data_IF_358068822144
#
_entry.id   IF_358068822144
#
_cell.length_a   1.000
_cell.length_b   1.000
_cell.length_c   1.000
_cell.angle_alpha   90.00
_cell.angle_beta   90.00
_cell.angle_gamma   90.00
#
_symmetry.space_group_name_H-M   'P 1'
#
loop_
_entity.id
_entity.type
_entity.pdbx_description
1 polymer ?
#
# COMPACT_ATOMS: atom_id res chain seq x y z
N UNK A 1 3.34 -19.35 15.73
CA UNK A 1 4.35 -18.16 15.19
C UNK A 1 3.99 -16.79 15.96
N UNK A 2 2.59 -16.51 15.74
CA UNK A 2 1.63 -15.24 16.19
C UNK A 2 2.50 -15.01 18.13
N UNK A 3 3.35 -15.59 18.47
CA UNK A 3 3.50 -14.92 19.36
C UNK A 3 5.09 -15.09 20.11
N UNK A 4 5.80 -14.82 18.75
CA UNK A 4 7.48 -14.87 18.84
C UNK A 4 8.08 -16.35 19.61
N UNK A 5 7.55 -17.28 19.81
CA UNK A 5 8.61 -18.37 20.37
C UNK A 5 8.96 -19.17 19.05
N UNK A 6 9.66 -18.67 18.25
CA UNK A 6 10.71 -19.19 17.02
C UNK A 6 11.14 -20.32 17.72
N UNK A 7 12.13 -20.32 19.26
CA UNK A 7 12.67 -21.85 19.23
C UNK A 7 11.68 -23.49 19.44
N UNK A 8 10.49 -22.86 20.26
CA UNK A 8 9.60 -23.94 19.97
C UNK A 8 9.30 -24.16 18.85
N UNK A 9 8.62 -22.76 17.66
CA UNK A 9 8.49 -23.48 16.59
C UNK A 9 9.40 -24.25 15.73
N UNK A 10 10.59 -24.11 15.45
CA UNK A 10 11.68 -24.71 14.96
C UNK A 10 11.91 -25.94 15.70
N UNK A 11 11.88 -26.48 16.56
CA UNK A 11 11.48 -27.57 17.31
C UNK A 11 10.68 -28.83 16.67
N UNK A 12 9.36 -27.92 16.55
CA UNK A 12 8.17 -28.74 16.42
C UNK A 12 8.25 -29.25 14.89
N UNK A 13 8.65 -28.26 14.05
CA UNK A 13 8.45 -28.18 12.58
C UNK A 13 9.78 -29.36 12.56
N UNK A 14 10.80 -29.30 13.12
CA UNK A 14 11.57 -30.31 13.16
C UNK A 14 11.59 -31.52 13.02
N UNK A 15 10.90 -32.10 13.78
CA UNK A 15 10.09 -33.02 14.86
C UNK A 15 9.00 -33.48 13.44
N UNK A 16 8.26 -32.58 13.12
CA UNK A 16 6.82 -32.91 12.14
C UNK A 16 7.63 -32.95 10.73
N UNK A 17 8.72 -32.82 10.27
CA UNK A 17 9.41 -32.94 8.81
C UNK A 17 10.01 -34.49 9.37
N UNK A 18 10.60 -34.51 9.59
CA UNK A 18 10.75 -36.16 10.47
C UNK A 18 10.03 -36.94 10.11
N UNK A 19 8.62 -36.81 10.29
CA UNK A 19 7.50 -37.29 9.59
C UNK A 19 7.38 -37.50 8.25
N UNK A 20 7.31 -36.35 8.09
CA UNK A 20 6.70 -35.66 6.23
C UNK A 20 7.99 -34.79 5.90
N UNK A 21 8.86 -35.37 5.10
CA UNK A 21 10.26 -34.59 5.06
C UNK A 21 10.35 -33.68 3.84
N UNK A 22 8.59 -34.13 3.27
CA UNK A 22 8.83 -33.45 2.52
C UNK A 22 7.41 -31.89 1.60
N UNK A 23 6.77 -31.61 3.30
CA UNK A 23 6.05 -30.82 3.54
C UNK A 23 6.64 -29.49 2.90
N UNK A 24 5.85 -29.37 1.54
CA UNK A 24 6.23 -27.53 1.32
C UNK A 24 5.90 -26.64 2.36
N UNK A 25 4.58 -26.81 3.42
CA UNK A 25 4.66 -25.59 4.00
C UNK A 25 5.74 -25.73 5.07
N UNK A 26 5.49 -26.63 5.75
CA UNK A 26 6.72 -26.94 7.04
C UNK A 26 8.15 -26.48 7.03
N UNK A 27 8.30 -26.22 5.55
CA UNK A 27 9.62 -26.34 5.06
C UNK A 27 9.93 -24.78 5.10
N UNK A 28 8.56 -24.06 4.59
CA UNK A 28 8.58 -22.70 4.49
C UNK A 28 8.33 -21.87 5.97
N UNK A 29 7.69 -22.41 6.64
CA UNK A 29 8.06 -22.21 8.05
C UNK A 29 9.32 -22.41 9.13
N UNK A 30 9.58 -23.35 8.31
CA UNK A 30 11.05 -23.64 9.48
C UNK A 30 11.88 -22.56 8.88
N UNK A 31 11.99 -21.76 7.90
CA UNK A 31 12.88 -21.41 6.91
C UNK A 31 12.45 -20.10 7.80
N UNK A 32 11.40 -19.62 7.57
CA UNK A 32 10.82 -17.61 8.45
C UNK A 32 11.04 -18.14 9.76
N UNK A 33 11.04 -19.56 10.37
CA UNK A 33 11.77 -19.11 11.89
C UNK A 33 12.54 -19.26 12.51
N UNK A 34 13.63 -19.44 11.60
CA UNK A 34 14.96 -19.23 11.27
C UNK A 34 15.48 -18.14 11.08
N UNK A 35 14.55 -17.23 10.33
CA UNK A 35 14.78 -15.75 9.78
C UNK A 35 13.93 -14.81 10.81
N UNK A 36 13.32 -15.02 11.34
CA UNK A 36 12.58 -14.26 12.55
C UNK A 36 13.87 -14.03 14.11
N UNK A 37 14.45 -15.81 14.05
CA UNK A 37 14.99 -16.15 15.21
C UNK A 37 16.43 -15.06 14.58
N UNK A 38 16.91 -14.34 14.01
CA UNK A 38 18.02 -13.61 12.86
C UNK A 38 18.79 -15.00 12.94
N UNK A 39 18.41 -16.25 12.68
CA UNK A 39 19.69 -17.30 12.28
C UNK A 39 19.46 -17.47 10.54
N UNK A 40 20.15 -16.11 10.31
CA UNK A 40 20.25 -16.22 8.79
C UNK A 40 20.97 -17.46 8.01
N UNK A 41 21.90 -17.93 8.87
CA UNK A 41 23.15 -19.03 8.36
C UNK A 41 21.99 -20.19 8.04
N UNK A 42 20.89 -20.46 8.85
CA UNK A 42 20.26 -21.74 8.90
C UNK A 42 19.26 -21.46 8.07
N UNK A 43 18.46 -20.33 8.09
CA UNK A 43 17.36 -19.84 7.29
C UNK A 43 17.76 -20.01 5.85
N UNK A 44 19.24 -19.41 5.03
CA UNK A 44 19.77 -19.93 4.01
C UNK A 44 19.63 -21.37 3.56
N UNK A 45 19.92 -22.33 4.35
CA UNK A 45 20.10 -23.30 4.64
C UNK A 45 18.74 -23.99 3.83
N UNK A 46 17.76 -23.52 4.68
CA UNK A 46 16.65 -23.65 4.42
C UNK A 46 15.90 -23.20 3.21
N UNK A 47 16.53 -22.17 2.77
CA UNK A 47 15.67 -21.54 1.38
C UNK A 47 16.89 -22.03 0.36
N UNK A 48 17.74 -22.12 0.32
CA UNK A 48 18.63 -23.25 -0.48
C UNK A 48 17.84 -24.45 -1.10
N UNK A 49 17.24 -25.20 -0.02
CA UNK A 49 16.50 -26.20 0.21
C UNK A 49 15.05 -26.13 -0.78
N UNK A 50 14.40 -25.28 -0.38
CA UNK A 50 12.97 -24.39 -1.16
C UNK A 50 13.54 -24.57 -2.23
N UNK A 51 14.02 -23.72 -3.03
CA UNK A 51 14.20 -22.84 -4.17
C UNK A 51 15.01 -24.18 -5.17
N UNK A 52 15.28 -25.22 -4.56
CA UNK A 52 15.83 -26.73 -5.26
C UNK A 52 14.72 -27.22 -5.72
N UNK A 53 13.68 -27.14 -5.02
CA UNK A 53 12.34 -28.21 -5.38
C UNK A 53 11.40 -27.65 -6.76
N UNK A 54 11.43 -28.68 -7.23
CA UNK A 54 10.76 -28.90 -8.56
C UNK A 54 9.09 -28.14 -8.42
N UNK A 55 9.01 -28.37 -6.91
CA UNK A 55 7.31 -27.81 -6.65
C UNK A 55 7.23 -25.95 -5.88
N UNK A 56 8.46 -25.53 -6.09
CA UNK A 56 8.67 -24.63 -5.40
C UNK A 56 7.46 -23.59 -6.05
N UNK A 57 6.60 -23.10 -5.47
CA UNK A 57 5.83 -21.95 -4.81
C UNK A 57 6.64 -20.35 -4.72
N UNK A 58 6.07 -19.41 -5.89
CA UNK A 58 6.43 -18.07 -5.06
C UNK A 58 6.77 -17.75 -3.78
N UNK A 59 6.10 -18.02 -2.76
CA UNK A 59 6.23 -17.95 -1.46
C UNK A 59 7.84 -18.56 -1.26
N UNK A 60 8.34 -19.41 -1.89
CA UNK A 60 10.39 -20.12 -1.69
C UNK A 60 10.64 -19.10 -1.75
N UNK A 61 10.60 -18.75 -3.37
CA UNK A 61 11.22 -17.05 -3.91
C UNK A 61 11.19 -16.26 -3.06
N UNK A 62 10.27 -15.49 -2.31
CA UNK A 62 10.45 -14.88 -1.37
C UNK A 62 11.09 -15.17 -0.21
N UNK A 63 11.03 -16.26 0.47
CA UNK A 63 11.69 -16.56 1.48
C UNK A 63 13.45 -16.58 1.16
N UNK A 64 13.28 -17.11 -0.11
CA UNK A 64 15.05 -16.91 -0.64
C UNK A 64 15.13 -15.30 -0.75
N UNK A 65 14.86 -14.75 -1.51
CA UNK A 65 14.87 -13.10 -1.63
C UNK A 65 15.26 -12.32 -0.48
N UNK A 66 14.52 -12.58 0.68
CA UNK A 66 14.62 -11.97 1.80
C UNK A 66 15.57 -12.31 3.04
N UNK A 67 16.15 -13.60 2.46
CA UNK A 67 17.25 -14.38 3.25
C UNK A 67 18.70 -13.33 2.86
N UNK A 68 18.45 -13.94 1.65
CA UNK A 68 19.90 -13.21 0.98
C UNK A 68 19.57 -11.72 1.27
N UNK A 69 18.34 -10.96 1.18
CA UNK A 69 18.19 -9.52 1.73
C UNK A 69 19.03 -9.34 3.23
N UNK A 70 18.29 -9.84 3.62
CA UNK A 70 18.96 -10.29 5.22
C UNK A 70 20.65 -10.22 5.64
N UNK A 71 21.29 -10.98 4.31
CA UNK A 71 22.62 -11.13 4.08
C UNK A 71 23.66 -10.14 3.72
N UNK A 72 22.70 -9.32 3.33
CA UNK A 72 23.03 -8.30 2.45
C UNK A 72 24.00 -8.72 1.42
N UNK A 73 23.25 -10.05 0.63
CA UNK A 73 24.04 -10.24 -0.64
C UNK A 73 23.23 -10.42 -1.55
N UNK A 74 23.31 -8.82 -2.21
CA UNK A 74 22.67 -8.40 -3.22
C UNK A 74 21.87 -9.17 -4.60
N UNK A 75 23.71 -9.42 -5.00
CA UNK A 75 23.51 -10.13 -6.35
C UNK A 75 22.63 -11.34 -6.34
N UNK A 76 22.71 -12.13 -5.74
CA UNK A 76 21.90 -13.29 -5.12
C UNK A 76 20.53 -13.37 -4.65
N UNK A 77 20.00 -12.26 -4.29
CA UNK A 77 18.86 -12.16 -3.61
C UNK A 77 17.83 -11.42 -5.38
N UNK A 78 19.16 -10.72 -5.82
CA UNK A 78 18.27 -10.19 -7.16
C UNK A 78 17.92 -11.52 -8.35
N UNK A 79 19.15 -12.59 -8.40
CA UNK A 79 18.67 -13.59 -9.14
C UNK A 79 17.98 -14.42 -8.33
N UNK A 80 17.37 -14.73 -6.94
CA UNK A 80 16.35 -15.33 -6.93
C UNK A 80 14.54 -14.38 -7.00
N UNK A 81 15.12 -13.10 -6.57
CA UNK A 81 13.58 -12.45 -7.64
C UNK A 81 13.28 -12.50 -8.33
N UNK A 82 14.10 -12.62 -9.67
CA UNK A 82 14.18 -12.44 -10.97
C UNK A 82 13.70 -13.98 -11.39
N UNK A 83 14.47 -14.91 -10.84
CA UNK A 83 13.77 -16.27 -11.01
C UNK A 83 12.65 -16.85 -10.81
N UNK A 84 12.06 -16.38 -9.61
CA UNK A 84 10.77 -16.38 -8.99
C UNK A 84 9.85 -16.05 -9.76
N UNK A 85 10.20 -14.67 -10.48
CA UNK A 85 9.14 -13.59 -11.03
C UNK A 85 8.90 -13.92 -12.85
N UNK A 86 10.21 -14.91 -13.69
CA UNK A 86 10.37 -15.79 -14.06
C UNK A 86 8.94 -16.68 -14.16
N UNK A 87 8.95 -17.64 -13.20
CA UNK A 87 8.08 -18.03 -13.14
C UNK A 87 6.47 -18.01 -12.48
N UNK A 88 6.33 -16.67 -12.08
CA UNK A 88 5.42 -15.95 -11.32
C UNK A 88 5.27 -14.62 -11.83
N UNK A 89 5.33 -14.72 -12.88
CA UNK A 89 5.32 -12.90 -13.50
C UNK A 89 4.31 -11.88 -13.19
N UNK A 90 3.63 -12.53 -12.66
CA UNK A 90 2.22 -11.90 -12.19
C UNK A 90 1.59 -12.21 -10.45
N UNK A 91 3.05 -12.04 -9.91
CA UNK A 91 2.95 -12.45 -8.28
C UNK A 91 3.07 -10.88 -8.08
N UNK A 92 1.82 -9.85 -7.03
CA UNK A 92 2.19 -9.60 -6.75
C UNK A 92 3.53 -8.93 -5.60
N UNK A 93 3.34 -9.56 -4.11
CA UNK A 93 4.62 -9.94 -3.33
C UNK A 93 6.06 -10.05 -3.71
N UNK A 94 5.94 -10.95 -5.13
CA UNK A 94 7.33 -10.79 -5.81
C UNK A 94 8.20 -9.44 -6.07
N UNK A 95 6.95 -8.88 -6.92
CA UNK A 95 7.12 -7.81 -7.67
C UNK A 95 7.64 -6.54 -6.47
N UNK A 96 6.68 -6.86 -5.14
CA UNK A 96 7.27 -5.31 -4.14
C UNK A 96 8.05 -5.87 -3.54
N UNK A 97 8.75 -7.04 -3.54
CA UNK A 97 10.42 -7.31 -2.87
C UNK A 97 11.23 -6.74 -4.04
N UNK A 98 10.68 -7.37 -4.84
CA UNK A 98 11.99 -6.79 -6.21
C UNK A 98 12.07 -5.26 -6.21
N UNK A 99 10.97 -4.72 -6.77
CA UNK A 99 10.91 -3.09 -6.19
C UNK A 99 11.83 -2.80 -5.23
N UNK A 100 11.70 -3.11 -3.66
CA UNK A 100 12.25 -2.39 -3.15
C UNK A 100 13.74 -2.80 -2.87
N UNK A 101 14.12 -4.11 -3.39
CA UNK A 101 15.88 -4.06 -3.65
C UNK A 101 16.59 -3.32 -4.62
N UNK A 102 15.62 -3.03 -5.73
CA UNK A 102 16.19 -1.76 -7.05
C UNK A 102 16.40 -0.85 -6.13
N UNK A 103 15.15 -0.34 -5.27
CA UNK A 103 15.17 0.93 -4.62
C UNK A 103 16.14 1.36 -4.07
N UNK A 104 16.54 0.10 -3.29
CA UNK A 104 17.69 0.42 -2.30
C UNK A 104 19.06 0.12 -3.07
N UNK A 105 19.24 -0.11 -3.84
CA UNK A 105 20.17 -0.14 -5.30
C UNK A 105 20.09 1.27 -5.53
N UNK A 106 19.22 2.36 -5.66
CA UNK A 106 18.57 3.58 -5.73
C UNK A 106 18.40 3.86 -7.29
N UNK A 107 18.25 2.28 -7.84
CA UNK A 107 17.33 2.11 -9.33
C UNK A 107 15.98 2.16 -9.25
N UNK A 108 15.97 3.66 -10.35
CA UNK A 108 14.66 3.93 -9.89
C UNK A 108 13.46 3.41 -10.90
N UNK A 109 13.77 1.96 -11.62
CA UNK A 109 13.12 1.55 -12.10
C UNK A 109 11.85 0.26 -11.50
N UNK A 110 12.52 0.80 -10.06
CA UNK A 110 11.65 0.20 -8.90
C UNK A 110 10.10 0.21 -9.31
N UNK A 111 9.84 1.63 -9.71
CA UNK A 111 8.39 1.91 -10.16
C UNK A 111 7.63 0.97 -11.29
N UNK A 112 8.81 0.54 -11.99
CA UNK A 112 7.83 -0.59 -12.90
C UNK A 112 7.51 -1.55 -12.80
N UNK A 113 8.18 -2.32 -11.43
CA UNK A 113 7.56 -3.20 -10.57
C UNK A 113 6.67 -3.07 -9.89
N UNK A 114 6.46 -2.17 -9.05
CA UNK A 114 5.60 -1.46 -8.60
C UNK A 114 3.73 -1.29 -8.96
N UNK A 115 4.22 -0.61 -10.20
CA UNK A 115 2.88 -0.21 -11.09
C UNK A 115 2.54 -1.95 -11.83
N UNK A 116 4.09 -3.05 -12.15
CA UNK A 116 3.44 -3.47 -12.69
C UNK A 116 2.28 -4.79 -12.03
N UNK A 117 2.94 -4.73 -10.18
CA UNK A 117 2.03 -5.10 -9.06
C UNK A 117 0.39 -4.94 -8.87
N UNK A 118 0.69 -3.73 -8.71
CA UNK A 118 -0.69 -2.81 -9.01
C UNK A 118 -1.73 -2.97 -10.30
N UNK A 119 -1.15 -3.55 -11.47
CA UNK A 119 -1.94 -3.73 -12.30
C UNK A 119 -2.11 -5.47 -12.58
N UNK A 120 -1.51 -6.32 -12.21
CA UNK A 120 -1.47 -8.02 -11.90
C UNK A 120 -1.78 -8.37 -10.67
N UNK A 121 -1.90 -7.60 -9.75
CA UNK A 121 -2.58 -8.51 -8.07
C UNK A 121 -2.83 -7.24 -7.53
N UNK A 122 -3.83 -5.91 -8.20
CA UNK A 122 -4.51 -4.95 -7.01
C UNK A 122 -5.01 -5.39 -5.61
N UNK A 123 -4.60 -6.74 -5.74
CA UNK A 123 -5.65 -7.38 -3.87
C UNK A 123 -4.21 -7.08 -2.59
N UNK A 124 -2.95 -6.68 -3.88
CA UNK A 124 -1.76 -6.90 -2.63
C UNK A 124 -1.04 -5.44 -2.52
N UNK A 125 -1.34 -4.71 -0.89
CA UNK A 125 -1.12 -4.00 -0.75
C UNK A 125 0.05 -3.00 -0.30
N UNK A 126 1.31 -4.03 -0.44
CA UNK A 126 2.55 -3.98 -0.52
C UNK A 126 3.12 -2.54 -1.53
N UNK A 127 2.99 -3.05 -3.08
CA UNK A 127 2.96 -2.28 -4.41
C UNK A 127 2.36 -0.48 -3.95
N UNK A 128 1.26 -0.62 -3.79
CA UNK A 128 0.83 0.78 -3.45
C UNK A 128 1.67 1.24 -2.18
N UNK A 129 1.77 0.67 -1.24
CA UNK A 129 2.82 1.36 -0.64
C UNK A 129 3.58 2.25 -0.78
N UNK A 130 4.84 1.38 -1.62
CA UNK A 130 5.82 1.54 -1.91
C UNK A 130 6.00 2.76 -2.99
N UNK A 131 5.38 2.39 -4.29
CA UNK A 131 4.31 3.29 -5.36
C UNK A 131 3.73 4.73 -4.91
N UNK A 132 3.36 4.45 -3.66
CA UNK A 132 3.42 6.04 -3.26
C UNK A 132 4.13 6.55 -2.39
N UNK A 133 4.93 5.94 -2.30
CA UNK A 133 6.67 6.38 -1.44
C UNK A 133 6.80 6.97 -2.21
N UNK A 134 7.27 6.28 -3.71
CA UNK A 134 7.68 6.90 -4.61
C UNK A 134 7.18 8.26 -5.55
N UNK A 135 6.40 8.22 -5.62
CA UNK A 135 5.45 9.36 -6.13
C UNK A 135 5.74 10.73 -5.10
N UNK A 136 5.73 10.55 -3.91
CA UNK A 136 5.77 11.63 -3.33
C UNK A 136 6.89 12.37 -2.94
N UNK A 137 8.03 11.94 -3.58
CA UNK A 137 9.76 11.99 -3.95
C UNK A 137 9.78 12.65 -5.45
N UNK A 138 8.55 12.53 -6.02
CA UNK A 138 8.58 12.90 -7.69
C UNK A 138 7.91 14.00 -7.62
N UNK A 139 7.45 14.75 -8.87
CA UNK A 139 6.68 15.92 -9.26
C UNK A 139 5.42 15.57 -9.51
N UNK A 140 4.96 14.33 -9.33
CA UNK A 140 3.70 13.52 -9.62
C UNK A 140 3.18 14.17 -8.42
N UNK A 141 1.53 14.84 -8.45
CA UNK A 141 0.96 15.39 -7.38
C UNK A 141 -0.23 14.34 -7.30
N UNK A 142 -0.60 13.22 -8.15
CA UNK A 142 -1.69 12.29 -7.91
C UNK A 142 -1.52 10.95 -7.43
N UNK A 143 -0.29 10.43 -7.96
CA UNK A 143 -0.30 8.73 -7.69
C UNK A 143 0.00 8.67 -6.57
N UNK A 144 0.98 9.53 -5.40
CA UNK A 144 1.02 9.37 -4.14
C UNK A 144 -0.23 9.40 -3.22
N UNK A 145 -0.81 10.29 -3.76
CA UNK A 145 -2.20 10.47 -2.46
C UNK A 145 -3.38 9.31 -3.24
N UNK A 146 -3.57 8.70 -4.39
CA UNK A 146 -4.27 7.94 -4.64
C UNK A 146 -3.78 6.22 -4.51
N UNK A 147 -2.74 6.22 -4.54
CA UNK A 147 -2.01 4.62 -4.00
C UNK A 147 -1.82 4.94 -2.41
N UNK A 148 -1.62 5.92 -1.71
CA UNK A 148 -1.43 6.14 -0.79
C UNK A 148 -2.94 5.85 0.45
N UNK A 149 -3.72 6.65 -0.07
CA UNK A 149 -5.14 6.12 0.10
C UNK A 149 -5.48 4.50 0.17
N UNK A 150 -5.17 4.56 -1.06
CA UNK A 150 -5.84 2.61 -1.26
C UNK A 150 -4.63 1.71 -0.38
N UNK A 151 -3.62 1.78 0.03
CA UNK A 151 -3.32 1.30 1.26
C UNK A 151 -3.69 1.52 2.28
N UNK A 152 -3.76 2.82 2.87
CA UNK A 152 -4.13 2.72 4.29
C UNK A 152 -5.73 1.84 4.01
N UNK A 153 -6.32 2.05 3.26
CA UNK A 153 -7.76 1.52 3.36
C UNK A 153 -7.56 0.12 3.19
N UNK A 154 -6.87 -0.72 2.37
CA UNK A 154 -6.03 -2.14 2.55
C UNK A 154 -5.57 -2.88 3.94
N UNK A 155 -4.72 -1.57 4.24
CA UNK A 155 -4.27 -2.45 5.43
C UNK A 155 -4.03 -1.17 6.68
N UNK A 156 -5.05 -1.01 7.43
CA UNK A 156 -5.66 0.28 8.63
C UNK A 156 -5.12 -0.07 9.96
N UNK A 157 -4.69 -1.17 10.20
CA UNK A 157 -4.13 -1.43 11.44
C UNK A 157 -2.65 -1.28 11.44
N UNK A 158 -2.04 -1.63 10.80
CA UNK A 158 -0.62 -1.43 10.79
C UNK A 158 0.05 -0.39 10.75
N UNK A 159 1.42 -0.58 11.82
CA UNK A 159 2.14 0.81 11.83
C UNK A 159 2.44 1.55 10.26
N UNK A 160 2.38 1.08 8.98
CA UNK A 160 2.78 1.58 8.18
C UNK A 160 1.45 2.54 7.71
N UNK A 161 0.74 2.02 8.39
CA UNK A 161 -0.84 2.74 8.11
C UNK A 161 -0.60 4.03 8.26
N UNK A 162 0.07 4.63 9.84
CA UNK A 162 0.22 5.67 10.43
C UNK A 162 1.16 6.72 9.65
N UNK A 163 2.21 6.03 9.63
CA UNK A 163 3.25 6.86 7.90
C UNK A 163 2.46 6.99 7.18
N UNK A 164 1.58 6.45 6.70
CA UNK A 164 1.59 6.43 4.93
C UNK A 164 0.00 7.42 5.55
N UNK A 165 -1.15 7.70 6.14
CA UNK A 165 -1.28 8.72 7.13
C UNK A 165 -0.81 10.20 6.94
N UNK A 166 0.49 10.00 8.00
CA UNK A 166 1.02 11.20 7.95
C UNK A 166 1.37 12.17 6.12
N UNK A 167 2.01 10.90 5.47
CA UNK A 167 2.72 11.01 4.03
C UNK A 167 1.65 11.73 3.14
N UNK A 168 0.05 11.19 3.46
CA UNK A 168 -1.41 11.66 2.71
C UNK A 168 -1.19 13.49 2.97
N UNK A 169 -1.19 13.52 4.52
CA UNK A 169 -1.37 14.52 4.64
C UNK A 169 -0.84 15.79 4.13
N UNK A 170 1.03 15.27 3.92
CA UNK A 170 1.49 16.07 3.49
C UNK A 170 1.84 16.05 1.98
N UNK A 171 1.09 15.06 1.24
CA UNK A 171 1.37 14.82 0.13
C UNK A 171 0.01 16.08 -0.24
N UNK A 172 -0.98 16.14 0.42
CA UNK A 172 -2.28 17.53 0.12
C UNK A 172 -1.20 18.29 0.02
N UNK A 173 -0.71 19.39 1.62
CA UNK A 173 0.18 20.20 1.99
C UNK A 173 0.81 20.94 1.24
N UNK A 174 1.88 20.09 0.69
CA UNK A 174 3.26 19.78 -0.14
C UNK A 174 3.53 19.97 -1.59
N UNK A 175 2.54 19.61 -1.44
CA UNK A 175 2.44 18.75 -2.88
C UNK A 175 1.44 19.81 -3.74
N UNK A 176 0.26 18.95 -3.69
CA UNK A 176 -1.17 18.88 -4.26
C UNK A 176 -1.48 20.31 -4.60
N UNK A 177 -1.60 21.33 -2.94
CA UNK A 177 -1.56 22.51 -2.57
C UNK A 177 -0.82 23.24 -2.29
N UNK A 178 0.77 22.89 -2.99
CA UNK A 178 2.07 23.98 -2.32
C UNK A 178 1.71 25.41 -3.30
N UNK A 179 1.22 24.73 -4.70
CA UNK A 179 0.92 26.27 -5.64
C UNK A 179 -0.14 26.65 -5.95
N UNK A 180 -0.35 27.65 -6.56
CA UNK A 180 -1.49 28.28 -6.23
C UNK A 180 -2.06 27.76 -7.52
N UNK A 181 -1.67 27.00 -8.04
CA UNK A 181 -2.16 26.38 -9.78
C UNK A 181 -1.69 24.74 -9.75
N UNK A 182 -2.41 23.94 -8.83
CA UNK A 182 -2.04 22.83 -8.88
C UNK A 182 -1.88 21.93 -9.88
N UNK A 183 -2.23 22.04 -11.21
CA UNK A 183 -1.67 21.85 -12.18
C UNK A 183 -0.28 22.30 -12.74
N UNK A 184 0.53 22.63 -12.63
CA UNK A 184 1.71 23.18 -12.08
C UNK A 184 2.73 22.11 -12.34
N UNK A 185 3.49 21.81 -13.24
CA UNK A 185 4.31 20.97 -13.49
C UNK A 185 3.58 19.18 -14.41
N UNK A 186 2.21 19.46 -14.29
CA UNK A 186 1.93 18.37 -14.75
C UNK A 186 1.37 18.32 -15.96
N UNK A 187 1.78 19.03 -16.69
CA UNK A 187 1.20 19.53 -18.10
C UNK A 187 1.64 18.51 -19.05
N UNK A 188 2.86 17.44 -18.54
CA UNK A 188 3.53 16.57 -19.17
C UNK A 188 3.16 15.13 -19.07
N UNK A 189 2.02 14.93 -18.11
CA UNK A 189 1.12 13.54 -17.43
C UNK A 189 0.68 13.06 -18.84
N UNK A 190 0.80 11.68 -19.41
CA UNK A 190 -0.11 11.32 -19.85
C UNK A 190 -1.12 10.76 -19.92
N UNK A 191 -1.36 10.41 -18.64
CA UNK A 191 -2.71 9.56 -17.71
C UNK A 191 -3.43 11.22 -17.91
N UNK A 192 -5.04 10.67 -18.40
CA UNK A 192 -5.94 11.19 -18.77
C UNK A 192 -7.27 11.25 -17.02
N UNK A 193 -7.05 10.37 -16.12
CA UNK A 193 -7.52 9.75 -15.29
C UNK A 193 -6.74 11.36 -14.37
N UNK A 194 -5.29 11.58 -14.11
CA UNK A 194 -4.76 12.18 -13.33
C UNK A 194 -4.73 13.92 -13.86
N UNK A 195 -5.46 13.91 -15.32
CA UNK A 195 -6.04 15.30 -15.68
C UNK A 195 -7.09 15.37 -14.62
N UNK A 196 -8.18 14.72 -15.00
CA UNK A 196 -9.29 14.51 -14.73
C UNK A 196 -9.58 14.38 -12.97
N UNK A 197 -8.91 14.22 -11.99
CA UNK A 197 -8.21 13.78 -11.02
C UNK A 197 -7.98 16.18 -10.76
N UNK A 198 -7.02 16.24 -11.45
CA UNK A 198 -6.86 17.10 -10.90
C UNK A 198 -7.60 18.86 -11.69
N UNK A 199 -8.62 18.26 -12.42
CA UNK A 199 -9.69 19.21 -12.73
C UNK A 199 -10.65 19.38 -12.07
N UNK A 200 -11.70 18.27 -11.18
CA UNK A 200 -12.23 18.35 -9.89
C UNK A 200 -11.12 18.92 -8.60
N UNK A 201 -10.20 18.32 -8.35
CA UNK A 201 -9.70 18.97 -6.96
C UNK A 201 -9.07 20.66 -7.13
N UNK A 202 -8.64 21.03 -8.32
CA UNK A 202 -8.54 22.14 -9.16
C UNK A 202 -9.65 23.47 -8.41
N UNK A 203 -10.87 23.19 -9.08
CA UNK A 203 -12.13 23.86 -8.71
C UNK A 203 -12.28 24.01 -6.92
N UNK A 204 -11.92 23.19 -6.60
CA UNK A 204 -11.97 23.68 -5.23
C UNK A 204 -10.66 24.40 -4.44
N UNK A 205 -9.84 24.94 -4.58
CA UNK A 205 -8.93 25.43 -4.62
C UNK A 205 -9.25 26.87 -3.42
N UNK A 206 -10.32 27.47 -3.60
CA UNK A 206 -10.92 28.58 -2.90
C UNK A 206 -11.32 28.42 -1.23
N UNK A 207 -11.33 26.92 -1.32
CA UNK A 207 -11.92 26.27 0.11
C UNK A 207 -10.61 26.26 0.90
N UNK A 208 -9.17 26.88 0.52
CA UNK A 208 -8.20 26.40 1.53
C UNK A 208 -7.83 27.99 1.75
N UNK A 209 -8.17 29.03 1.64
CA UNK A 209 -8.13 30.43 1.94
C UNK A 209 -7.89 30.34 3.65
N UNK A 210 -8.41 29.10 4.49
CA UNK A 210 -7.80 29.23 5.83
C UNK A 210 -6.80 27.75 5.96
N UNK A 211 -5.87 27.53 5.26
CA UNK A 211 -4.85 26.48 5.07
C UNK A 211 -5.39 24.94 4.37
N UNK A 212 -4.69 24.38 4.59
CA UNK A 212 -4.87 22.90 4.24
C UNK A 212 -4.88 22.13 5.65
N UNK A 213 -6.47 22.09 6.27
CA UNK A 213 -6.54 20.91 7.83
C UNK A 213 -7.10 20.04 7.09
N UNK A 214 -7.62 19.18 8.04
CA UNK A 214 -8.60 17.74 8.28
C UNK A 214 -10.34 18.51 8.04
N UNK A 215 -10.39 19.37 8.39
CA UNK A 215 -11.70 19.91 8.00
C UNK A 215 -11.85 20.67 6.87
N UNK A 216 -10.97 21.13 6.11
CA UNK A 216 -11.34 21.96 4.54
C UNK A 216 -10.67 20.58 4.05
N UNK A 217 -9.79 19.76 4.27
CA UNK A 217 -9.39 18.41 3.28
C UNK A 217 -11.05 17.73 3.36
N UNK A 218 -12.14 17.84 4.25
CA UNK A 218 -12.90 16.95 4.14
C UNK A 218 -14.00 17.22 3.25
N UNK A 219 -14.37 18.81 3.19
CA UNK A 219 -14.79 19.58 2.64
C UNK A 219 -14.51 19.56 1.03
N UNK A 220 -13.04 19.55 0.67
CA UNK A 220 -12.78 19.78 -0.65
C UNK A 220 -12.86 18.47 -1.15
N UNK A 221 -12.84 17.27 -0.43
CA UNK A 221 -13.09 15.90 -0.93
C UNK A 221 -14.60 15.49 -1.27
N UNK A 222 -15.66 15.80 -0.10
CA UNK A 222 -16.81 15.93 -0.68
C UNK A 222 -17.17 16.55 -1.49
N UNK A 223 -16.62 17.44 -2.17
CA UNK A 223 -17.41 18.55 -3.44
C UNK A 223 -16.65 17.76 -4.38
N UNK A 224 -15.52 17.10 -4.07
CA UNK A 224 -14.69 16.12 -5.55
C UNK A 224 -15.26 15.39 -5.54
N UNK A 225 -15.98 14.20 -4.95
CA UNK A 225 -16.78 13.49 -4.99
C UNK A 225 -18.09 13.53 -5.93
N UNK A 226 -18.82 14.50 -5.40
CA UNK A 226 -19.38 15.10 -6.60
C UNK A 226 -19.06 15.53 -7.80
N UNK A 227 -18.67 16.13 -7.91
CA UNK A 227 -17.33 16.50 -9.50
C UNK A 227 -17.47 15.08 -10.05
N UNK A 228 -17.07 14.33 -9.45
CA UNK A 228 -15.77 12.92 -9.90
C UNK A 228 -17.49 12.23 -10.95
N UNK A 229 -18.16 12.00 -10.14
CA UNK A 229 -19.35 11.21 -10.31
C UNK A 229 -20.39 11.74 -11.40
N UNK A 230 -20.36 13.12 -11.53
CA UNK A 230 -21.23 14.50 -12.35
C UNK A 230 -20.25 14.15 -13.98
N UNK A 231 -19.01 13.90 -13.91
CA UNK A 231 -18.31 14.27 -15.26
C UNK A 231 -16.90 12.87 -15.60
N UNK A 232 -16.54 12.13 -14.20
CA UNK A 232 -15.97 11.18 -15.31
C UNK A 232 -16.03 9.77 -14.70
N UNK A 233 -16.81 9.19 -13.85
CA UNK A 233 -17.18 8.28 -13.16
C UNK A 233 -17.63 7.51 -14.16
N UNK A 234 -18.00 7.45 -15.02
CA UNK A 234 -18.66 6.96 -16.35
C UNK A 234 -17.31 6.41 -17.07
N UNK A 235 -16.17 7.64 -17.35
CA UNK A 235 -14.65 7.13 -18.20
C UNK A 235 -13.81 6.68 -17.33
N UNK A 236 -13.50 6.79 -16.06
CA UNK A 236 -13.12 6.01 -15.18
C UNK A 236 -13.41 5.52 -13.76
N UNK A 237 -14.31 4.56 -14.02
CA UNK A 237 -15.12 4.07 -12.70
C UNK A 237 -13.81 3.17 -11.74
N UNK A 238 -13.78 3.56 -10.58
CA UNK A 238 -12.63 3.99 -9.41
C UNK A 238 -13.07 3.30 -7.66
N UNK A 239 -12.54 1.93 -7.72
CA UNK A 239 -13.00 1.52 -6.55
C UNK A 239 -13.12 2.00 -5.47
N UNK A 240 -11.78 3.23 -5.41
CA UNK A 240 -11.52 4.18 -3.68
C UNK A 240 -12.46 5.10 -4.04
N UNK A 241 -13.26 5.94 -5.44
CA UNK A 241 -14.49 7.18 -5.04
C UNK A 241 -15.74 6.31 -5.20
N UNK A 242 -15.71 5.09 -5.20
CA UNK A 242 -17.20 4.17 -5.34
C UNK A 242 -16.84 4.44 -3.43
N UNK A 243 -15.98 4.18 -2.83
CA UNK A 243 -16.07 3.53 -1.40
C UNK A 243 -16.39 5.15 -1.07
N UNK A 244 -15.93 6.09 -1.36
CA UNK A 244 -15.65 7.54 -0.44
C UNK A 244 -17.33 8.04 -0.83
N UNK A 245 -18.12 7.82 -2.02
CA UNK A 245 -19.03 7.85 -2.48
C UNK A 245 -20.16 7.55 -1.25
N UNK A 246 -20.00 6.19 -1.18
CA UNK A 246 -20.38 5.64 -0.40
C UNK A 246 -20.63 5.91 1.00
N UNK A 247 -19.29 5.79 1.88
CA UNK A 247 -19.25 6.37 2.83
C UNK A 247 -19.84 7.96 3.24
N UNK A 248 -20.16 8.89 2.27
CA UNK A 248 -20.45 10.59 1.84
C UNK A 248 -22.28 10.27 2.17
N UNK A 249 -22.75 8.80 1.11
CA UNK A 249 -24.07 8.45 1.42
C UNK A 249 -24.86 8.20 2.41
N UNK A 250 -24.10 7.27 3.48
CA UNK A 250 -23.79 6.98 4.66
C UNK A 250 -23.85 7.93 5.84
N UNK A 251 -23.84 9.47 5.55
CA UNK A 251 -23.31 10.33 6.35
C UNK A 251 -21.25 10.32 7.28
N UNK A 252 -20.74 9.12 7.36
CA UNK A 252 -19.92 9.23 8.02
C UNK A 252 -18.55 9.62 7.52
N UNK A 253 -18.61 10.21 6.08
CA UNK A 253 -17.45 10.69 5.71
C UNK A 253 -16.75 11.85 6.35
N UNK A 254 -17.04 12.32 7.26
CA UNK A 254 -16.18 13.42 8.25
C UNK A 254 -15.46 12.31 9.16
N UNK A 255 -15.80 11.27 9.89
CA UNK A 255 -15.51 10.22 10.41
C UNK A 255 -14.07 9.75 9.85
N UNK A 256 -14.35 9.18 8.66
CA UNK A 256 -13.73 8.58 8.05
C UNK A 256 -12.44 9.85 7.49
N UNK A 257 -12.87 10.98 7.52
CA UNK A 257 -11.62 11.88 7.26
C UNK A 257 -11.03 12.41 8.39
N UNK A 258 -11.30 12.22 9.30
CA UNK A 258 -10.96 12.21 10.95
C UNK A 258 -9.99 11.34 11.17
N UNK A 259 -10.34 10.29 10.91
CA UNK A 259 -9.81 8.87 11.18
C UNK A 259 -8.11 8.77 10.27
N UNK A 260 -8.32 9.63 8.95
CA UNK A 260 -7.20 9.30 7.95
C UNK A 260 -6.73 10.63 8.04
N UNK A 261 -6.71 11.52 8.44
CA UNK A 261 -5.95 12.77 8.38
C UNK A 261 -5.97 13.03 10.37
N UNK A 262 -7.29 13.41 10.51
CA UNK A 262 -6.97 14.22 11.95
C UNK A 262 -5.98 13.79 13.07
N UNK A 263 -6.00 12.40 13.19
CA UNK A 263 -5.31 11.47 13.74
C UNK A 263 -3.87 11.43 13.64
N UNK A 264 -3.44 12.29 12.73
CA UNK A 264 -1.81 12.72 12.19
C UNK A 264 -1.66 14.25 12.13
N UNK A 265 -2.64 15.05 11.70
CA UNK A 265 -2.90 16.72 11.91
C UNK A 265 -2.53 17.03 13.88
N UNK A 266 -3.79 16.58 14.49
CA UNK A 266 -3.66 17.30 16.24
C UNK A 266 -4.83 15.95 16.39
N UNK A 267 -3.80 15.35 17.08
CA UNK A 267 -4.45 14.30 17.94
C UNK A 267 -5.67 14.48 19.17
N UNK A 268 -5.30 15.48 19.99
CA UNK A 268 -6.03 16.25 20.64
C UNK A 268 -7.08 16.53 20.28
N UNK A 269 -6.97 17.28 18.83
CA UNK A 269 -8.39 18.08 18.23
C UNK A 269 -9.24 16.70 17.60
N UNK A 270 -8.54 15.63 17.35
CA UNK A 270 -9.15 14.47 16.73
C UNK A 270 -10.25 13.84 17.97
N UNK A 271 -9.36 13.75 19.51
CA UNK A 271 -9.88 12.97 20.29
C UNK A 271 -11.27 14.14 20.74
N UNK A 272 -10.97 15.54 20.66
CA UNK A 272 -12.63 16.10 21.22
C UNK A 272 -13.37 16.05 19.85
N UNK A 273 -13.32 15.99 18.70
CA UNK A 273 -14.04 15.81 17.90
C UNK A 273 -15.11 14.32 17.77
N UNK A 274 -14.32 12.73 17.90
CA UNK A 274 -14.69 11.62 18.08
C UNK A 274 -16.13 11.87 19.37
N UNK A 275 -15.59 12.09 20.26
CA UNK A 275 -16.17 12.42 21.48
C UNK A 275 -17.19 13.49 21.17
N UNK A 276 -17.23 14.13 20.40
CA UNK A 276 -18.69 15.26 20.10
C UNK A 276 -19.57 14.37 19.05
N UNK A 277 -18.52 13.49 17.93
CA UNK A 277 -19.38 12.73 17.13
C UNK A 277 -19.80 11.74 17.09
N UNK A 278 -19.94 10.79 18.63
CA UNK A 278 -19.31 9.78 19.19
C UNK A 278 -20.32 8.25 17.93
N UNK A 279 -21.72 8.60 17.47
CA UNK A 279 -22.33 8.01 16.72
C UNK A 279 -21.89 8.16 15.37
N UNK A 280 -21.50 8.93 15.22
CA UNK A 280 -21.07 9.24 13.29
C UNK A 280 -19.57 8.13 13.45
N UNK A 281 -19.04 8.60 14.71
CA UNK A 281 -17.54 7.57 14.60
C UNK A 281 -17.97 5.73 14.59
N UNK A 282 -18.51 5.99 15.65
CA UNK A 282 -18.65 4.37 16.11
C UNK A 282 -19.48 3.91 14.61
N UNK A 283 -20.52 4.79 13.81
CA UNK A 283 -20.74 3.91 12.75
C UNK A 283 -19.70 3.52 11.46
N UNK A 284 -18.94 4.62 11.30
CA UNK A 284 -17.80 4.66 10.81
C UNK A 284 -17.05 3.25 10.96
N UNK A 285 -16.95 3.12 12.09
CA UNK A 285 -15.80 1.77 12.78
C UNK A 285 -16.34 0.50 12.26
N UNK A 286 -18.12 0.51 12.54
CA UNK A 286 -18.57 -0.32 11.93
C UNK A 286 -18.64 -0.41 10.63
N UNK A 287 -18.81 0.30 10.07
CA UNK A 287 -18.61 0.34 8.56
C UNK A 287 -17.17 -0.43 8.01
N UNK A 288 -16.43 -0.10 8.65
CA UNK A 288 -14.70 -0.27 8.52
C UNK A 288 -14.58 -1.86 8.61
N UNK A 289 -15.00 -2.53 9.92
CA UNK A 289 -15.25 -3.59 10.24
C UNK A 289 -15.93 -4.69 9.56
N UNK A 290 -16.58 -4.52 9.12
CA UNK A 290 -17.93 -5.48 8.53
C UNK A 290 -17.45 -5.45 6.80
N UNK A 291 -16.30 -4.88 6.27
CA UNK A 291 -15.86 -4.39 4.62
C UNK A 291 -14.30 -4.47 4.77
N UNK A 292 -13.90 -5.57 3.54
CA UNK A 292 -12.35 -5.57 3.06
C UNK A 292 -12.60 -4.73 2.01
N UNK A 293 -11.72 -3.60 2.16
CA UNK A 293 -11.25 -3.38 0.78
C UNK A 293 -10.40 -3.38 0.24
N UNK A 294 -10.47 -3.95 -1.33
CA UNK A 294 -9.99 -4.60 -1.88
C UNK A 294 -10.19 -3.27 -3.65
N UNK A 295 -9.48 -3.09 -4.44
CA UNK A 295 -9.01 -2.98 -5.78
C UNK A 295 -8.80 -3.97 -6.71
N UNK A 296 -10.36 -3.80 -7.51
CA UNK A 296 -10.99 -4.48 -8.71
C UNK A 296 -9.82 -4.71 -9.69
N UNK A 297 -9.14 -5.77 -10.29
CA UNK A 297 -8.85 -5.77 -11.59
C UNK A 297 -9.11 -4.53 -12.98
N UNK A 298 -8.69 -4.11 -13.24
CA UNK A 298 -9.06 -3.27 -14.82
C UNK A 298 -8.97 -2.15 -14.21
N UNK A 299 -9.10 -1.94 -13.14
CA UNK A 299 -8.68 -0.38 -12.73
C UNK A 299 -7.79 0.19 -12.47
N UNK A 300 -6.73 0.09 -13.64
CA UNK A 300 -5.35 0.84 -13.71
C UNK A 300 -5.52 1.81 -14.68
N UNK A 301 -4.74 3.05 -13.90
CA UNK A 301 -5.10 4.10 -15.00
C UNK A 301 -3.61 4.99 -15.31
N UNK A 302 -2.60 4.39 -14.62
CA UNK A 302 -1.26 5.20 -15.02
C UNK A 302 -1.04 4.52 -16.03
N UNK A 303 -0.67 5.43 -16.82
CA UNK A 303 -0.15 5.38 -18.48
C UNK A 303 1.45 5.99 -18.30
N UNK A 304 1.61 5.33 -18.42
CA UNK A 304 3.80 5.79 -18.47
C UNK A 304 3.69 6.49 -20.28
#
# INVERSE_FOLDING_TARGET
MQHGDFDNAIIILNRALQVDKNNLDMQKDLAMSYYYKRDYARALDQAKILLDRDDADAVCYQIGGNVYKALEEVKDCERVYKAGLKKFPNNGPLLSEYGELLWEKKDFSSIDQWEKGIRVDPGYSGNYYNAARFYFFTKDKVWSLIYGEIFVNMESLSDRAAAMKQLLLDGYKQKLFADANITAGQEKSKSEFSKAFLDCMGKQSSLLSRGVTTETLTMIRSRFILEWFDKYAGRFPYKLFDYQRQLLQEGIFNAYNQWLFGTVENLAAYDTWTKAHDEEYKNFIAFQKTRVFKMPTGQYYQDR
#
